data_IF_750855602802
#
_entry.id   IF_750855602802
#
_cell.length_a   1.000
_cell.length_b   1.000
_cell.length_c   1.000
_cell.angle_alpha   90.00
_cell.angle_beta   90.00
_cell.angle_gamma   90.00
#
_symmetry.space_group_name_H-M   'P 1'
#
loop_
_entity.id
_entity.type
_entity.pdbx_description
1 polymer ?
#
# COMPACT_ATOMS: atom_id res chain seq x y z
N UNK A 1 -12.62 7.88 6.46
CA UNK A 1 -11.57 8.77 5.91
C UNK A 1 -10.22 8.83 6.52
N UNK A 2 -9.69 9.21 5.93
CA UNK A 2 -7.96 9.27 6.11
C UNK A 2 -7.21 10.48 6.14
N UNK A 3 -6.70 11.25 7.12
CA UNK A 3 -5.96 11.98 7.17
C UNK A 3 -4.47 12.14 7.67
N UNK A 4 -3.24 12.55 7.01
CA UNK A 4 -1.95 12.44 7.43
C UNK A 4 -1.00 13.24 6.04
N UNK A 5 0.20 13.30 6.11
CA UNK A 5 1.62 13.77 5.46
C UNK A 5 2.12 12.27 4.99
N UNK A 6 2.25 12.72 3.79
CA UNK A 6 3.44 11.63 3.28
C UNK A 6 4.67 12.82 2.39
N UNK A 7 6.01 12.91 3.00
CA UNK A 7 6.97 13.76 2.72
C UNK A 7 7.54 13.00 1.70
N UNK A 8 7.43 13.16 0.42
CA UNK A 8 7.87 12.95 -0.71
C UNK A 8 9.00 13.80 -0.98
N UNK A 9 10.84 13.43 -0.96
CA UNK A 9 11.24 13.83 -1.46
C UNK A 9 11.77 12.97 -3.07
N UNK A 10 11.62 13.74 -4.15
CA UNK A 10 12.47 13.45 -5.08
C UNK A 10 13.74 14.19 -5.38
N UNK A 11 14.33 12.91 -6.23
CA UNK A 11 16.09 13.27 -6.37
C UNK A 11 16.43 12.22 -7.37
N UNK A 12 17.89 12.64 -7.88
CA UNK A 12 18.56 11.93 -8.91
C UNK A 12 18.59 10.28 -8.60
N UNK A 13 18.03 9.69 -7.21
CA UNK A 13 18.76 8.52 -7.26
C UNK A 13 17.27 7.78 -6.94
N UNK A 14 15.79 8.41 -7.26
CA UNK A 14 14.14 8.64 -6.93
C UNK A 14 13.56 9.13 -6.31
N UNK A 15 12.80 8.29 -5.51
CA UNK A 15 11.63 8.73 -4.58
C UNK A 15 11.97 7.90 -3.31
N UNK A 16 11.62 9.17 -2.36
CA UNK A 16 11.97 8.65 -1.07
C UNK A 16 10.80 9.07 -0.21
N UNK A 17 10.48 8.45 0.68
CA UNK A 17 9.24 8.87 1.87
C UNK A 17 10.13 8.68 3.00
N UNK A 18 9.90 9.71 4.20
CA UNK A 18 10.64 9.44 5.08
C UNK A 18 9.60 10.50 6.18
N UNK A 19 9.43 9.10 7.39
CA UNK A 19 8.78 9.77 8.60
C UNK A 19 6.98 10.14 8.08
N UNK A 20 6.82 9.21 6.59
CA UNK A 20 5.34 9.22 6.24
C UNK A 20 4.38 8.68 7.61
N UNK A 21 3.18 9.23 7.91
CA UNK A 21 2.27 9.50 8.57
C UNK A 21 0.59 9.15 8.07
N UNK A 22 -0.67 8.29 8.50
CA UNK A 22 -1.60 8.34 8.19
C UNK A 22 -2.51 7.98 9.01
N UNK A 23 -3.34 8.71 9.26
CA UNK A 23 -4.76 8.30 10.19
C UNK A 23 -6.27 8.45 9.63
N UNK A 24 -6.78 7.65 10.76
CA UNK A 24 -7.95 7.59 11.08
C UNK A 24 -8.46 9.29 11.29
N UNK A 25 -9.57 9.43 10.17
CA UNK A 25 -10.16 10.01 10.77
C UNK A 25 -11.84 10.12 11.09
N UNK A 26 -12.48 10.37 12.16
CA UNK A 26 -13.79 9.77 12.73
C UNK A 26 -14.66 9.88 11.50
N UNK A 27 -15.74 9.15 11.55
CA UNK A 27 -16.21 8.00 11.95
C UNK A 27 -15.63 6.93 12.11
N UNK A 28 -14.16 7.39 11.04
CA UNK A 28 -13.38 6.19 10.47
C UNK A 28 -14.04 5.63 8.59
N UNK A 29 -14.01 4.92 8.28
CA UNK A 29 -14.33 4.19 6.90
C UNK A 29 -13.90 2.76 6.56
N UNK A 30 -14.47 2.69 5.18
CA UNK A 30 -14.37 1.37 4.86
C UNK A 30 -13.14 0.88 4.13
N UNK A 31 -12.28 -0.50 4.11
CA UNK A 31 -11.78 -1.04 3.17
C UNK A 31 -12.32 -2.10 2.22
N UNK A 32 -11.97 -1.86 1.26
CA UNK A 32 -13.02 -2.94 -0.07
C UNK A 32 -12.16 -4.04 -0.35
N UNK A 33 -11.36 -4.72 -0.21
CA UNK A 33 -10.09 -5.51 -1.34
C UNK A 33 -10.85 -6.00 -2.18
N UNK A 34 -10.93 -6.26 -3.06
CA UNK A 34 -11.06 -7.24 -4.32
C UNK A 34 -9.88 -7.98 -5.39
N UNK A 35 -9.18 -8.84 -4.63
CA UNK A 35 -8.01 -9.46 -5.52
C UNK A 35 -8.26 -9.01 -6.52
N UNK A 36 -7.53 -8.37 -7.62
CA UNK A 36 -7.33 -9.28 -9.16
C UNK A 36 -6.55 -10.65 -9.17
N UNK A 37 -6.24 -10.58 -10.37
CA UNK A 37 -5.27 -12.17 -11.22
C UNK A 37 -3.39 -11.63 -9.94
N UNK A 38 -3.66 -10.71 -10.17
CA UNK A 38 -1.84 -10.18 -9.21
C UNK A 38 -2.16 -10.21 -7.67
N UNK A 39 -3.51 -9.50 -6.90
CA UNK A 39 -3.56 -9.49 -5.76
C UNK A 39 -3.81 -10.92 -4.92
N UNK A 40 -4.16 -12.40 -5.66
CA UNK A 40 -4.41 -13.59 -5.73
C UNK A 40 -3.13 -14.02 -5.62
N UNK A 41 -1.72 -14.09 -5.85
CA UNK A 41 -0.72 -14.71 -6.10
C UNK A 41 0.05 -13.92 -5.38
N UNK A 42 -0.17 -12.75 -4.62
CA UNK A 42 0.16 -11.89 -3.33
C UNK A 42 -0.05 -12.92 -1.86
N UNK A 43 -1.76 -13.07 -2.22
CA UNK A 43 -2.09 -13.57 -0.97
C UNK A 43 -2.11 -15.29 -0.48
N UNK A 44 -1.71 -15.73 -1.88
CA UNK A 44 -1.16 -16.98 -2.05
C UNK A 44 0.43 -17.76 -1.71
N UNK A 45 1.21 -16.29 -1.87
CA UNK A 45 2.73 -16.80 -1.85
C UNK A 45 3.06 -16.22 0.11
N UNK A 46 1.82 -15.13 0.52
CA UNK A 46 2.05 -14.77 1.91
C UNK A 46 1.37 -15.99 3.08
N UNK A 47 0.91 -16.87 2.50
CA UNK A 47 0.21 -17.90 3.88
C UNK A 47 -0.54 -17.10 4.87
N UNK A 48 -0.13 -16.98 5.81
CA UNK A 48 -0.68 -16.37 7.01
C UNK A 48 -1.88 -14.88 6.66
N UNK A 49 -1.42 -14.26 6.01
CA UNK A 49 -2.22 -13.52 5.51
C UNK A 49 -3.86 -13.58 4.77
N UNK A 50 -4.20 -14.97 4.29
CA UNK A 50 -5.72 -15.08 3.66
C UNK A 50 -6.52 -14.91 4.30
N UNK A 51 -6.26 -15.11 5.88
CA UNK A 51 -7.55 -14.92 6.63
C UNK A 51 -7.34 -13.36 7.28
N UNK A 52 -6.49 -12.53 7.20
CA UNK A 52 -6.01 -11.06 6.96
C UNK A 52 -7.63 -10.34 5.72
N UNK A 53 -6.75 -10.83 4.05
CA UNK A 53 -7.52 -10.42 3.17
C UNK A 53 -9.08 -11.06 2.97
N UNK A 54 -9.19 -11.85 3.98
CA UNK A 54 -10.82 -12.32 3.78
C UNK A 54 -11.43 -11.20 4.72
N UNK A 55 -10.90 -10.82 6.05
CA UNK A 55 -11.52 -10.03 6.41
C UNK A 55 -11.35 -8.76 5.90
N UNK A 56 -10.46 -8.07 5.02
CA UNK A 56 -10.36 -6.68 4.32
C UNK A 56 -11.32 -6.72 3.06
N UNK A 57 -11.91 -7.74 2.66
CA UNK A 57 -12.76 -8.18 1.75
C UNK A 57 -13.94 -6.67 1.62
N UNK A 58 -14.75 -6.70 2.78
CA UNK A 58 -15.40 -5.64 3.86
C UNK A 58 -15.32 -5.63 5.04
N UNK A 59 -14.33 -4.68 4.99
CA UNK A 59 -13.68 -4.21 6.49
C UNK A 59 -14.10 -2.20 6.93
N UNK A 60 -15.00 -2.46 8.64
CA UNK A 60 -14.55 -0.82 8.39
C UNK A 60 -14.14 -0.69 9.28
N UNK A 61 -12.96 0.11 9.43
CA UNK A 61 -12.26 0.62 10.46
C UNK A 61 -12.79 1.51 11.01
N UNK A 62 -12.03 1.88 12.30
CA UNK A 62 -12.83 3.19 13.03
C UNK A 62 -11.56 3.64 13.80
N UNK A 63 -10.50 3.08 14.22
CA UNK A 63 -9.03 2.97 14.21
C UNK A 63 -8.40 3.17 12.72
N UNK A 64 -7.39 3.93 12.33
CA UNK A 64 -6.13 3.70 11.77
C UNK A 64 -5.19 4.71 12.10
N UNK A 65 -3.78 4.12 12.39
CA UNK A 65 -2.11 4.86 12.47
C UNK A 65 -1.21 4.23 11.75
N UNK A 66 -0.79 4.79 10.51
CA UNK A 66 0.05 4.19 9.94
C UNK A 66 1.02 4.80 9.76
N UNK A 67 2.57 4.57 9.84
CA UNK A 67 3.55 4.79 9.47
C UNK A 67 4.65 4.51 8.14
N UNK A 68 4.96 5.34 7.07
CA UNK A 68 5.27 5.02 6.22
C UNK A 68 7.16 5.47 5.99
N UNK A 69 8.14 4.57 5.78
CA UNK A 69 9.60 4.61 4.83
C UNK A 69 9.41 4.27 4.06
N UNK A 70 10.12 4.61 2.51
CA UNK A 70 10.22 4.28 1.30
C UNK A 70 11.85 4.30 0.57
N UNK A 71 12.53 3.60 0.60
CA UNK A 71 13.87 4.27 0.08
C UNK A 71 13.86 4.00 -1.90
N UNK A 72 14.75 4.31 -2.12
CA UNK A 72 14.62 4.42 -3.89
C UNK A 72 15.32 3.50 -4.69
N UNK A 73 15.77 2.16 -4.13
CA UNK A 73 15.73 1.01 -4.30
C UNK A 73 14.81 0.28 -3.89
N UNK A 74 13.63 0.94 -4.03
CA UNK A 74 12.51 0.14 -3.54
C UNK A 74 11.72 -0.98 -2.36
N UNK A 75 12.54 -0.57 -1.31
CA UNK A 75 12.52 -1.14 0.45
C UNK A 75 11.10 -0.13 0.42
N UNK A 76 10.29 -0.53 0.86
CA UNK A 76 8.86 0.41 1.58
C UNK A 76 8.51 -0.64 3.34
N UNK A 77 8.50 0.46 4.22
CA UNK A 77 8.23 -0.09 5.33
C UNK A 77 7.17 1.24 5.75
N UNK A 78 6.14 -0.12 6.10
CA UNK A 78 5.25 0.46 6.69
C UNK A 78 4.68 -0.58 7.96
N UNK A 79 4.15 0.27 8.89
CA UNK A 79 4.15 0.08 10.28
C UNK A 79 2.29 0.28 10.01
N UNK A 80 1.17 -0.32 10.35
CA UNK A 80 0.07 0.24 10.59
C UNK A 80 -0.80 -1.14 11.28
N UNK A 81 -1.09 -0.16 12.45
CA UNK A 81 -2.29 -0.29 13.19
C UNK A 81 -3.47 0.23 13.37
N UNK A 82 -4.60 -1.08 13.11
CA UNK A 82 -6.01 -0.36 12.89
C UNK A 82 -7.00 -1.56 13.47
N UNK A 83 -8.09 -0.82 13.69
CA UNK A 83 -9.45 -1.46 14.29
C UNK A 83 -10.75 -1.19 13.63
N UNK A 84 -11.21 -2.81 13.61
CA UNK A 84 -12.72 -2.18 13.03
C UNK A 84 -13.09 -3.29 13.27
N UNK A 85 -14.59 -4.20 11.96
CA UNK A 85 -15.40 -5.25 11.97
C UNK A 85 -15.24 -5.43 10.74
N UNK A 86 -15.46 -6.69 9.77
CA UNK A 86 -15.08 -7.44 9.24
C UNK A 86 -17.00 -7.59 8.36
N UNK A 87 -17.01 -7.24 7.80
CA UNK A 87 -18.95 -7.66 7.24
C UNK A 87 -19.36 -9.18 6.93
N UNK A 88 -18.32 -9.59 5.85
CA UNK A 88 -18.63 -11.15 5.43
C UNK A 88 -18.27 -12.19 6.84
N UNK A 89 -17.34 -12.33 6.91
CA UNK A 89 -17.36 -13.46 8.23
C UNK A 89 -18.25 -13.55 9.53
N UNK A 90 -19.14 -12.98 9.64
CA UNK A 90 -19.88 -13.16 10.65
C UNK A 90 -19.04 -12.76 12.19
N UNK A 91 -18.46 -11.20 11.44
CA UNK A 91 -17.43 -10.58 13.01
C UNK A 91 -17.89 -9.62 13.17
N UNK A 92 -19.30 -10.10 14.43
CA UNK A 92 -19.41 -8.96 14.91
C UNK A 92 -18.44 -8.37 16.19
N UNK A 93 -17.78 -9.36 16.15
CA UNK A 93 -16.16 -9.56 17.23
C UNK A 93 -15.38 -8.16 16.28
N UNK A 94 -15.03 -7.04 17.28
CA UNK A 94 -13.67 -6.23 16.83
C UNK A 94 -12.51 -6.40 16.49
N UNK A 95 -11.99 -6.74 15.36
CA UNK A 95 -10.51 -6.89 14.81
C UNK A 95 -9.86 -5.80 15.24
N UNK A 96 -8.42 -6.13 15.79
CA UNK A 96 -7.49 -5.20 16.12
C UNK A 96 -6.02 -6.17 14.96
N UNK A 97 -5.31 -4.98 14.19
CA UNK A 97 -4.21 -6.22 13.38
C UNK A 97 -3.66 -4.68 13.60
N UNK A 98 -2.32 -5.30 13.91
CA UNK A 98 -1.01 -4.72 14.22
C UNK A 98 0.13 -5.45 13.04
N UNK A 99 0.13 -4.64 11.86
CA UNK A 99 1.30 -5.54 10.61
C UNK A 99 2.23 -4.16 10.64
N UNK A 100 3.71 -5.30 10.36
CA UNK A 100 4.68 -4.77 9.71
C UNK A 100 4.90 -5.19 8.48
N UNK A 101 5.30 -4.55 7.37
CA UNK A 101 5.42 -4.52 6.11
C UNK A 101 7.11 -4.50 5.60
N UNK A 102 7.75 -4.97 5.60
CA UNK A 102 9.12 -4.61 5.10
C UNK A 102 8.98 -5.68 3.54
N UNK A 103 8.83 -4.47 2.48
CA UNK A 103 9.19 -5.64 1.41
C UNK A 103 9.41 -4.64 0.45
N UNK A 104 10.38 -5.34 -0.84
CA UNK A 104 10.95 -4.34 -1.88
C UNK A 104 9.66 -4.59 -2.89
N UNK A 105 9.06 -3.22 -2.87
CA UNK A 105 7.69 -3.10 -4.16
C UNK A 105 8.20 -2.91 -5.32
N UNK A 106 8.96 -2.69 -5.91
CA UNK A 106 9.73 -2.49 -7.38
C UNK A 106 9.93 -3.94 -7.78
N UNK A 107 10.23 -4.92 -7.14
CA UNK A 107 10.84 -6.16 -7.09
C UNK A 107 9.35 -6.93 -6.98
N UNK A 108 8.34 -6.90 -5.97
CA UNK A 108 7.08 -7.62 -6.24
C UNK A 108 6.44 -6.58 -7.58
N UNK A 109 5.87 -5.48 -8.10
CA UNK A 109 5.79 -5.35 -8.99
C UNK A 109 5.84 -5.57 -10.98
N UNK A 110 7.69 -6.09 -10.43
CA UNK A 110 8.19 -7.04 -11.59
C UNK A 110 7.45 -8.41 -11.47
N UNK A 111 7.89 -8.73 -10.12
CA UNK A 111 7.44 -10.10 -10.18
C UNK A 111 5.35 -10.40 -11.02
N UNK A 112 4.82 -9.45 -10.19
CA UNK A 112 3.17 -9.37 -10.75
C UNK A 112 3.29 -8.98 -12.25
N UNK A 113 4.03 -7.99 -12.59
CA UNK A 113 4.02 -7.92 -14.28
C UNK A 113 4.30 -9.13 -15.22
N UNK A 114 5.91 -10.05 -14.52
CA UNK A 114 5.79 -11.21 -15.42
C UNK A 114 4.94 -12.27 -15.44
N UNK A 115 3.89 -12.78 -14.58
CA UNK A 115 2.55 -13.14 -13.68
C UNK A 115 1.85 -12.75 -14.50
N UNK A 116 1.30 -11.71 -15.06
CA UNK A 116 0.24 -11.25 -15.74
C UNK A 116 0.58 -11.07 -17.44
N UNK A 117 1.83 -11.64 -17.86
CA UNK A 117 2.20 -11.30 -19.08
C UNK A 117 2.15 -9.42 -19.59
N UNK A 118 1.96 -9.01 -18.97
CA UNK A 118 2.22 -7.26 -19.51
C UNK A 118 3.41 -6.96 -19.36
N UNK A 119 4.25 -7.24 -20.71
CA UNK A 119 5.46 -6.06 -20.88
C UNK A 119 5.13 -4.88 -20.84
N UNK A 120 5.84 -4.15 -20.08
CA UNK A 120 6.60 -3.22 -20.35
C UNK A 120 5.49 -2.07 -20.58
N UNK A 121 5.61 -0.50 -19.56
CA UNK A 121 5.29 0.88 -19.75
C UNK A 121 5.26 1.44 -18.12
N UNK A 122 5.16 0.86 -16.94
CA UNK A 122 5.19 1.49 -15.68
C UNK A 122 6.62 2.46 -15.68
N UNK A 123 7.69 2.15 -16.22
CA UNK A 123 8.88 2.73 -15.70
C UNK A 123 8.45 4.13 -16.63
N UNK A 124 8.13 4.29 -17.43
CA UNK A 124 7.88 5.56 -18.04
C UNK A 124 6.54 6.02 -17.69
N UNK A 125 5.65 5.53 -16.97
CA UNK A 125 4.54 6.56 -16.36
C UNK A 125 5.08 7.59 -15.12
N UNK A 126 5.91 6.33 -14.37
CA UNK A 126 6.36 7.68 -13.08
C UNK A 126 7.61 8.38 -13.81
N UNK A 127 8.67 8.15 -14.34
CA UNK A 127 9.12 8.84 -15.45
C UNK A 127 8.36 10.38 -15.87
N UNK A 128 7.70 10.23 -16.83
CA UNK A 128 6.65 11.12 -17.87
C UNK A 128 6.02 11.93 -17.15
N UNK A 129 5.77 11.44 -15.83
CA UNK A 129 4.65 12.23 -14.71
C UNK A 129 5.70 13.83 -14.21
N UNK A 130 7.06 13.08 -13.53
CA UNK A 130 8.04 14.39 -13.33
C UNK A 130 8.90 14.95 -14.17
N UNK A 131 8.34 14.67 -15.66
CA UNK A 131 9.17 15.57 -17.13
C UNK A 131 8.43 16.79 -17.01
N UNK A 132 7.27 16.95 -16.57
CA UNK A 132 6.53 17.80 -16.71
C UNK A 132 7.07 19.23 -15.70
N UNK A 133 7.28 19.01 -14.86
CA UNK A 133 7.31 19.77 -13.39
C UNK A 133 9.00 20.30 -13.45
N UNK A 134 10.11 20.45 -14.47
CA UNK A 134 11.19 21.47 -14.59
C UNK A 134 10.59 22.21 -15.80
N UNK A 135 10.75 23.48 -14.78
CA UNK A 135 11.17 24.85 -16.23
C UNK A 135 12.65 24.40 -16.30
N UNK A 136 12.68 25.35 -17.41
CA UNK A 136 13.92 25.41 -18.24
C UNK A 136 14.99 26.25 -17.72
N UNK A 137 16.35 25.52 -17.29
CA UNK A 137 17.68 26.33 -17.52
C UNK A 137 18.19 27.05 -16.12
N UNK A 138 19.25 27.61 -16.15
CA UNK A 138 20.01 27.82 -17.35
C UNK A 138 21.55 26.26 -17.46
#
# INVERSE_FOLDING_TARGET
KLSGSLPVLLGPEGIRIRNGRIAAVEPGGQVLYRPDGGGRSLADAAGQMKMLFDVLKDFHYHTLDATANYTPDGELKIDVVFGGRGVEIGAERPVHFNLKIEQNILSLLKSLRVVNGINEHLDNSVRRHFSRIAPDGP
#
